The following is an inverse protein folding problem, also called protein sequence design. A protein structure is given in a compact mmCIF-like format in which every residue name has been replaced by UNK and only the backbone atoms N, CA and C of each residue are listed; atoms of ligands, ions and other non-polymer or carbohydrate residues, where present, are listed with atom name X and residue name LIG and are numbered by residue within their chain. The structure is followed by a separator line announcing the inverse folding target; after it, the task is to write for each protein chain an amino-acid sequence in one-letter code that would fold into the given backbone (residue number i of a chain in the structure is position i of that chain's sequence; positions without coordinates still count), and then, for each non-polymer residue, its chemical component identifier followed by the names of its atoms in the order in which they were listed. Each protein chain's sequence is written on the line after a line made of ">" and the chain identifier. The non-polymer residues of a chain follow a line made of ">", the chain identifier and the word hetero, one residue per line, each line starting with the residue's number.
data_IF_718841659627
#
_entry.id   IF_718841659627
#
_cell.length_a   1.000
_cell.length_b   1.000
_cell.length_c   1.000
_cell.angle_alpha   90.00
_cell.angle_beta   90.00
_cell.angle_gamma   90.00
#
_symmetry.space_group_name_H-M   'P 1'
#
loop_
_entity.id
_entity.type
_entity.pdbx_description
1 polymer ?
#
# COMPACT_ATOMS: atom_id res chain seq x y z
N UNK A 1 12.85 -14.23 12.86
CA UNK A 1 13.09 -13.33 11.66
C UNK A 1 14.31 -12.09 11.31
N UNK A 2 14.10 -11.47 12.41
CA UNK A 2 15.34 -10.08 12.62
C UNK A 2 16.57 -10.57 13.29
N UNK A 3 16.79 -11.62 14.22
CA UNK A 3 18.11 -11.89 13.79
C UNK A 3 18.88 -12.64 12.87
N UNK A 4 17.85 -13.03 11.28
CA UNK A 4 18.66 -13.23 10.35
C UNK A 4 19.06 -12.11 9.44
N UNK A 5 18.52 -10.64 9.92
CA UNK A 5 19.06 -9.27 8.96
C UNK A 5 20.61 -9.39 9.85
N UNK A 6 20.61 -9.50 11.21
CA UNK A 6 21.62 -9.19 11.69
C UNK A 6 22.88 -10.13 11.44
N UNK A 7 22.46 -11.60 10.59
CA UNK A 7 23.17 -12.55 9.61
C UNK A 7 23.41 -11.51 8.33
N UNK A 8 22.80 -10.48 7.53
CA UNK A 8 23.22 -10.33 6.83
C UNK A 8 24.57 -9.65 6.66
N UNK A 9 25.17 -8.82 7.65
CA UNK A 9 25.91 -8.03 8.18
C UNK A 9 26.98 -8.92 8.01
N UNK A 10 26.71 -10.26 8.90
CA UNK A 10 27.71 -11.41 8.93
C UNK A 10 28.28 -12.36 7.96
N UNK A 11 27.46 -11.91 6.63
CA UNK A 11 27.51 -12.84 5.20
C UNK A 11 28.22 -12.44 4.31
N UNK A 12 28.59 -10.71 4.54
CA UNK A 12 28.94 -9.89 3.50
C UNK A 12 27.98 -9.39 2.12
N UNK A 13 26.55 -9.41 2.49
CA UNK A 13 26.16 -8.67 1.85
C UNK A 13 26.51 -7.35 2.03
N UNK A 14 26.28 -6.82 0.77
CA UNK A 14 26.27 -5.05 0.51
C UNK A 14 25.35 -4.61 0.40
N UNK A 15 24.01 -5.13 0.26
CA UNK A 15 22.69 -4.34 -0.38
C UNK A 15 21.37 -4.77 0.10
N UNK A 16 20.69 -4.54 1.26
CA UNK A 16 19.38 -5.02 1.12
C UNK A 16 17.63 -3.86 0.62
N UNK A 17 17.20 -4.97 0.07
CA UNK A 17 15.74 -3.93 -0.60
C UNK A 17 15.15 -4.95 0.41
N UNK A 18 14.28 -4.25 1.33
CA UNK A 18 12.56 -4.58 1.92
C UNK A 18 11.43 -4.11 1.22
N UNK A 19 10.87 -5.16 0.55
CA UNK A 19 8.98 -4.22 0.49
C UNK A 19 8.31 -4.28 1.58
N UNK A 20 7.97 -3.17 1.84
CA UNK A 20 7.20 -2.77 2.38
C UNK A 20 5.75 -2.49 1.76
N UNK A 21 4.92 -1.70 2.51
CA UNK A 21 3.80 -0.91 2.08
C UNK A 21 3.83 0.46 2.46
N UNK A 22 2.84 1.45 1.83
CA UNK A 22 2.32 3.00 1.98
C UNK A 22 1.30 2.88 2.84
N UNK A 23 0.24 1.60 3.03
CA UNK A 23 -0.30 1.42 4.34
C UNK A 23 0.61 1.51 5.80
N UNK A 24 1.44 1.82 5.83
CA UNK A 24 2.10 1.96 7.14
C UNK A 24 1.90 3.29 7.36
N UNK A 25 1.11 4.22 6.95
CA UNK A 25 1.02 5.22 7.22
C UNK A 25 -0.43 5.58 7.89
N UNK A 26 -1.18 4.68 7.31
CA UNK A 26 -2.90 4.38 7.75
C UNK A 26 -3.50 6.03 7.23
N UNK A 27 -4.69 5.23 6.57
CA UNK A 27 -5.83 6.47 6.68
C UNK A 27 -6.27 7.28 7.73
N UNK A 28 -6.23 8.46 7.45
CA UNK A 28 -6.74 9.28 8.78
C UNK A 28 -6.88 10.44 8.03
N UNK A 29 -8.45 11.39 8.39
CA UNK A 29 -9.20 12.46 8.25
C UNK A 29 -8.01 13.98 8.20
N UNK A 30 -6.99 13.47 8.88
CA UNK A 30 -6.22 14.67 9.48
C UNK A 30 -4.63 14.66 8.26
N UNK A 31 -4.37 13.37 7.44
CA UNK A 31 -3.33 12.94 6.67
C UNK A 31 -3.77 14.32 5.66
N UNK A 32 -2.41 14.86 5.10
CA UNK A 32 -1.78 15.90 4.09
C UNK A 32 -2.16 14.76 2.92
N UNK A 33 -2.82 15.78 1.66
CA UNK A 33 -3.26 15.39 0.59
C UNK A 33 -2.01 14.17 0.03
N UNK A 34 -0.82 14.05 -0.02
CA UNK A 34 0.64 13.31 -0.37
C UNK A 34 1.26 13.25 0.89
N UNK A 35 1.81 12.12 1.48
CA UNK A 35 2.30 11.87 2.62
C UNK A 35 3.81 11.59 2.27
N UNK A 36 4.63 12.35 2.47
CA UNK A 36 6.47 12.07 2.07
C UNK A 36 6.30 10.66 2.91
N UNK A 37 8.33 10.41 2.59
CA UNK A 37 8.56 9.51 3.31
C UNK A 37 9.14 9.55 5.04
N UNK A 38 8.73 10.87 5.40
CA UNK A 38 8.97 11.59 6.65
C UNK A 38 8.14 11.58 7.07
N UNK A 39 6.46 11.12 6.65
CA UNK A 39 5.49 11.36 7.39
C UNK A 39 5.09 10.23 8.64
N UNK A 40 4.68 10.27 9.59
CA UNK A 40 4.49 9.11 10.75
C UNK A 40 4.00 7.79 10.65
N UNK A 41 4.82 6.85 10.76
CA UNK A 41 3.80 5.84 10.39
C UNK A 41 2.72 5.29 11.40
N UNK A 42 0.90 5.56 11.40
CA UNK A 42 0.15 6.00 12.42
C UNK A 42 -0.25 4.64 12.06
N UNK A 43 -0.24 3.65 11.46
CA UNK A 43 -1.21 2.74 10.92
C UNK A 43 -1.41 1.87 12.39
N UNK A 44 0.15 1.18 12.88
CA UNK A 44 -0.38 0.50 13.83
C UNK A 44 -1.29 0.63 15.41
N UNK A 45 -1.45 1.79 15.60
CA UNK A 45 -2.70 1.95 16.73
C UNK A 45 -4.14 2.06 16.26
N UNK A 46 -4.34 1.85 14.79
CA UNK A 46 -5.50 1.93 14.43
C UNK A 46 -5.81 0.00 14.03
N UNK A 47 -5.04 -0.21 13.22
CA UNK A 47 -4.99 -1.01 12.19
C UNK A 47 -3.70 -2.42 12.53
N UNK A 48 -4.71 -3.48 13.12
CA UNK A 48 -3.79 -4.76 13.51
C UNK A 48 -3.50 -5.66 12.33
N UNK A 49 -3.70 -5.31 11.42
CA UNK A 49 -3.34 -6.25 10.12
C UNK A 49 -2.12 -6.04 9.43
N UNK A 50 -1.37 -4.46 9.83
CA UNK A 50 -0.34 -3.91 9.36
C UNK A 50 0.71 -3.77 10.18
N UNK A 51 0.08 -4.08 11.81
CA UNK A 51 1.45 -4.12 12.74
C UNK A 51 2.52 -4.87 12.32
N UNK A 52 2.75 -6.00 11.86
CA UNK A 52 3.82 -6.73 11.40
C UNK A 52 4.61 -6.10 10.55
N UNK A 53 3.98 -5.25 9.91
CA UNK A 53 4.22 -4.52 8.57
C UNK A 53 5.22 -3.62 9.25
N UNK A 54 4.57 -2.37 10.05
CA UNK A 54 5.39 -1.55 10.21
C UNK A 54 6.57 -2.34 10.99
N UNK A 55 6.28 -2.86 12.07
CA UNK A 55 7.78 -3.64 12.62
C UNK A 55 8.59 -3.84 11.89
N UNK A 56 8.74 -4.33 10.63
CA UNK A 56 9.62 -4.70 9.65
C UNK A 56 10.09 -3.11 9.01
N UNK A 57 9.19 -2.50 8.60
CA UNK A 57 9.76 -1.41 8.37
C UNK A 57 10.51 -0.26 9.34
N UNK A 58 9.99 -0.20 10.51
CA UNK A 58 10.73 0.06 11.57
C UNK A 58 12.29 -0.59 11.88
N UNK A 59 12.04 -2.03 11.68
CA UNK A 59 13.74 -2.72 11.69
C UNK A 59 13.75 -1.91 10.56
N UNK A 60 13.96 -2.20 9.53
CA UNK A 60 14.54 -1.87 8.44
C UNK A 60 15.51 -0.61 8.18
N UNK A 61 14.16 0.38 8.16
CA UNK A 61 14.72 1.59 9.10
C UNK A 61 15.93 1.92 10.16
N UNK A 62 15.84 1.55 11.11
CA UNK A 62 16.38 1.00 12.12
C UNK A 62 18.19 0.13 11.98
N UNK A 63 18.06 -0.53 11.01
CA UNK A 63 19.09 -1.26 10.38
C UNK A 63 20.10 -0.57 9.10
N UNK A 64 18.97 0.50 8.49
CA UNK A 64 19.78 1.70 7.63
C UNK A 64 20.85 2.08 8.91
N UNK A 65 20.60 2.99 9.74
CA UNK A 65 20.99 4.11 10.51
C UNK A 65 22.37 2.83 11.51
N UNK A 66 22.07 1.85 11.58
CA UNK A 66 22.92 0.92 12.48
C UNK A 66 24.57 0.61 11.66
N UNK A 67 23.75 0.04 10.49
CA UNK A 67 24.71 -0.71 9.28
C UNK A 67 24.83 0.35 7.98
N UNK A 68 25.74 1.56 8.01
CA UNK A 68 25.92 2.73 7.06
C UNK A 68 26.58 1.94 6.02
N UNK A 69 27.52 0.73 5.95
CA UNK A 69 27.92 0.19 4.85
C UNK A 69 27.19 -0.83 4.10
N UNK A 70 25.88 -1.45 4.57
CA UNK A 70 25.09 -1.90 3.55
C UNK A 70 23.99 -1.08 2.76
N UNK A 71 23.99 -0.90 2.02
CA UNK A 71 22.70 -0.22 1.17
C UNK A 71 21.37 -0.63 0.95
N UNK A 72 21.01 -0.10 2.38
CA UNK A 72 19.39 -0.76 2.89
C UNK A 72 18.73 0.71 1.61
N UNK A 73 17.69 -0.29 0.62
CA UNK A 73 16.33 0.58 0.33
C UNK A 73 14.89 0.00 0.95
N UNK A 74 14.21 0.56 1.30
CA UNK A 74 13.01 0.25 1.67
C UNK A 74 12.35 1.19 0.84
N UNK A 75 10.83 0.13 -0.09
CA UNK A 75 9.94 0.27 -0.71
C UNK A 75 8.82 0.73 -0.35
N UNK A 76 7.69 1.65 -0.14
CA UNK A 76 6.75 1.60 0.39
C UNK A 76 5.99 1.79 -0.88
N UNK A 77 5.15 0.94 -1.54
CA UNK A 77 4.30 1.46 -2.65
C UNK A 77 3.10 1.35 -2.21
N UNK A 78 2.44 2.12 -3.34
CA UNK A 78 0.92 2.10 -2.92
C UNK A 78 0.27 0.51 -3.28
N UNK A 79 -1.00 0.58 -3.27
CA UNK A 79 -2.02 -0.88 -3.38
C UNK A 79 -1.43 -1.16 -4.49
N UNK A 80 -1.09 -2.73 -4.63
CA UNK A 80 -0.54 -3.11 -5.77
C UNK A 80 -1.46 -4.19 -6.31
N UNK A 81 -1.79 -4.07 -7.21
CA UNK A 81 -2.69 -4.81 -8.00
C UNK A 81 -1.99 -5.96 -9.29
N UNK A 82 -3.21 -6.95 -9.59
CA UNK A 82 -2.45 -7.45 -10.51
C UNK A 82 -3.50 -9.17 -10.38
N UNK A 83 -3.60 -9.96 -11.43
CA UNK A 83 -4.41 -10.96 -11.71
C UNK A 83 -4.05 -12.00 -10.19
N UNK A 84 -2.86 -12.03 -10.02
CA UNK A 84 -2.08 -13.34 -9.44
C UNK A 84 -1.90 -12.39 -7.54
N UNK A 85 -2.52 -11.36 -7.55
CA UNK A 85 -2.43 -10.52 -6.21
C UNK A 85 -3.59 -11.01 -5.03
N UNK A 86 -2.89 -11.24 -4.34
CA UNK A 86 -4.02 -11.23 -3.24
C UNK A 86 -4.28 -11.24 -1.43
N UNK A 87 -3.95 -9.51 -1.98
CA UNK A 87 -4.13 -8.50 -0.90
C UNK A 87 -5.57 -8.28 -0.92
N UNK A 88 -5.65 -7.43 0.29
CA UNK A 88 -7.20 -6.71 0.41
C UNK A 88 -7.69 -5.98 -0.40
N UNK A 89 -6.69 -5.40 -0.57
CA UNK A 89 -7.15 -4.14 -1.92
C UNK A 89 -7.47 -4.74 -2.78
N UNK A 90 -6.89 -5.62 -3.72
CA UNK A 90 -7.66 -6.29 -4.84
C UNK A 90 -8.43 -7.27 -4.39
N UNK A 91 -8.39 -8.15 -3.84
CA UNK A 91 -9.65 -8.71 -3.35
C UNK A 91 -11.16 -8.14 -2.89
N UNK A 92 -10.93 -6.43 -2.80
CA UNK A 92 -12.36 -5.82 -2.41
C UNK A 92 -12.28 -5.42 -3.75
N UNK A 93 -11.65 -4.94 -4.57
CA UNK A 93 -12.28 -4.53 -6.00
C UNK A 93 -12.74 -6.05 -6.85
N UNK A 94 -12.19 -6.81 -6.66
CA UNK A 94 -12.58 -8.03 -7.51
C UNK A 94 -14.30 -8.35 -7.16
N UNK A 95 -14.70 -8.06 -6.04
CA UNK A 95 -16.17 -7.83 -6.00
C UNK A 95 -16.93 -6.98 -6.70
N UNK A 96 -17.95 -7.57 -7.72
CA UNK A 96 -18.91 -7.29 -8.29
C UNK A 96 -19.77 -6.45 -7.75
N UNK A 97 -20.44 -6.46 -6.38
CA UNK A 97 -20.81 -5.48 -5.94
C UNK A 97 -20.26 -5.13 -4.10
N UNK A 98 -19.09 -4.26 -4.30
CA UNK A 98 -18.80 -4.14 -3.25
C UNK A 98 -19.52 -3.01 -2.69
N UNK A 99 -19.70 -2.87 -0.75
CA UNK A 99 -19.67 -1.73 -0.16
C UNK A 99 -19.06 -0.88 -0.11
N UNK A 100 -19.48 0.62 -0.76
CA UNK A 100 -18.82 1.93 -0.67
C UNK A 100 -19.76 2.61 0.31
N UNK A 101 -19.41 3.47 1.24
CA UNK A 101 -19.56 4.15 2.01
C UNK A 101 -20.18 5.38 0.91
N UNK A 102 -21.42 5.42 1.36
CA UNK A 102 -22.48 7.07 0.90
C UNK A 102 -22.04 8.13 1.35
N UNK A 103 -21.88 8.58 0.45
CA UNK A 103 -21.08 10.03 0.35
C UNK A 103 -19.85 10.58 -0.01
N UNK A 104 -19.02 9.52 0.05
CA UNK A 104 -17.29 9.00 0.31
C UNK A 104 -16.93 8.47 -1.36
N UNK A 105 -15.86 9.60 -2.07
CA UNK A 105 -15.59 8.81 -3.23
C UNK A 105 -14.12 8.47 -2.82
N UNK A 106 -13.32 8.66 -2.21
CA UNK A 106 -11.67 8.33 -1.81
C UNK A 106 -11.15 8.26 -2.88
N UNK A 107 -10.37 9.47 -3.52
CA UNK A 107 -8.89 9.04 -4.22
C UNK A 107 -8.04 8.22 -3.63
N UNK A 108 -7.99 6.93 -4.75
CA UNK A 108 -6.98 5.72 -4.50
C UNK A 108 -5.54 6.11 -5.69
N UNK A 109 -4.47 5.26 -4.93
CA UNK A 109 -3.52 4.98 -5.73
C UNK A 109 -3.27 3.65 -5.54
N UNK A 110 -3.03 3.11 -7.58
CA UNK A 110 -3.08 1.45 -7.57
C UNK A 110 -1.53 1.49 -8.60
N UNK A 111 -0.68 0.35 -8.03
CA UNK A 111 0.90 0.30 -8.60
C UNK A 111 0.41 -1.39 -8.97
N UNK A 112 1.00 -1.51 -10.58
CA UNK A 112 0.88 -2.73 -11.40
C UNK A 112 2.06 -3.63 -10.65
N UNK A 113 1.49 -4.91 -10.13
CA UNK A 113 2.68 -6.16 -9.90
C UNK A 113 3.91 -5.86 -10.37
N UNK A 114 4.34 -5.82 -11.59
CA UNK A 114 5.23 -5.55 -12.93
C UNK A 114 5.91 -4.51 -12.52
N UNK A 115 5.19 -3.36 -11.81
CA UNK A 115 6.00 -2.09 -11.84
C UNK A 115 6.82 -1.79 -10.25
N UNK A 116 6.29 -3.03 -9.86
CA UNK A 116 6.93 -2.97 -8.34
C UNK A 116 7.91 -3.79 -8.28
N UNK A 117 7.87 -5.10 -9.63
CA UNK A 117 8.87 -5.59 -9.26
C UNK A 117 9.89 -4.83 -10.22
N UNK A 118 9.54 -4.15 -10.92
CA UNK A 118 10.74 -3.28 -11.89
C UNK A 118 11.39 -2.06 -11.12
N UNK A 119 10.78 -1.48 -9.74
CA UNK A 119 11.35 -0.62 -9.12
C UNK A 119 12.17 -1.27 -8.00
N UNK A 120 11.73 -3.01 -7.64
CA UNK A 120 12.70 -3.86 -6.54
C UNK A 120 14.35 -3.73 -7.83
N UNK A 121 13.96 -4.00 -8.89
CA UNK A 121 15.41 -4.28 -9.75
C UNK A 121 15.77 -3.16 -9.57
N UNK A 122 15.54 -1.86 -9.85
CA UNK A 122 15.92 -0.41 -9.55
C UNK A 122 16.76 -0.41 -8.38
N UNK A 123 15.95 -0.40 -7.55
CA UNK A 123 16.33 -0.62 -5.75
C UNK A 123 17.77 -1.39 -5.80
N UNK A 124 17.67 -2.55 -6.32
CA UNK A 124 18.98 -3.12 -6.46
C UNK A 124 20.62 -2.79 -7.00
N UNK A 125 20.52 -1.56 -7.50
CA UNK A 125 21.21 -1.11 -8.60
C UNK A 125 22.27 -0.51 -7.14
N UNK A 126 23.27 -0.34 -7.32
CA UNK A 126 24.47 0.18 -6.47
C UNK A 126 24.14 1.42 -6.25
N UNK A 127 24.65 2.02 -5.09
CA UNK A 127 24.62 3.64 -5.12
C UNK A 127 22.61 3.61 -4.49
N UNK A 128 22.20 3.19 -4.67
CA UNK A 128 20.94 3.34 -4.16
C UNK A 128 20.33 2.84 -2.60
N UNK A 129 20.12 3.70 -2.15
CA UNK A 129 19.94 3.91 -0.37
C UNK A 129 18.66 4.75 0.13
N UNK A 130 17.62 4.38 1.38
CA UNK A 130 16.64 5.07 1.59
C UNK A 130 15.54 4.32 1.69
N UNK A 131 14.51 5.42 2.09
CA UNK A 131 12.94 4.93 2.00
C UNK A 131 12.65 5.56 1.00
N UNK A 132 11.69 5.19 0.26
CA UNK A 132 11.23 5.71 -0.79
C UNK A 132 9.41 4.76 -0.75
N UNK A 133 8.79 5.76 -0.98
CA UNK A 133 7.34 5.90 -1.52
C UNK A 133 7.25 5.41 -3.18
N UNK A 134 6.59 4.86 -3.53
CA UNK A 134 6.45 3.77 -5.10
C UNK A 134 4.86 4.37 -5.54
N UNK A 135 4.63 5.02 -6.41
CA UNK A 135 3.56 5.34 -6.52
C UNK A 135 3.49 5.03 -8.48
N UNK A 136 2.01 4.32 -8.46
CA UNK A 136 1.65 4.09 -9.89
C UNK A 136 1.56 5.47 -10.72
N UNK A 137 0.50 5.12 -11.91
CA UNK A 137 0.69 6.30 -12.78
C UNK A 137 -0.19 7.31 -12.19
N UNK A 138 -0.49 7.88 -11.17
CA UNK A 138 -1.14 8.78 -10.27
C UNK A 138 -2.61 7.96 -9.63
N UNK A 139 -3.03 9.29 -9.89
CA UNK A 139 -4.67 8.77 -8.51
C UNK A 139 -5.69 8.75 -9.41
N UNK A 140 -6.86 8.18 -8.65
CA UNK A 140 -8.16 8.21 -9.23
C UNK A 140 -9.28 8.08 -8.26
N UNK A 141 -10.41 8.12 -8.19
CA UNK A 141 -11.50 8.00 -7.29
C UNK A 141 -11.82 6.56 -7.57
N UNK A 142 -12.50 6.30 -6.39
CA UNK A 142 -12.48 4.50 -6.38
C UNK A 142 -13.36 4.35 -6.66
N UNK A 143 -14.84 5.18 -6.83
CA UNK A 143 -16.06 5.05 -8.39
C UNK A 143 -15.07 4.94 -9.90
N UNK A 144 -14.31 5.52 -9.90
CA UNK A 144 -14.12 5.13 -11.79
C UNK A 144 -13.07 4.16 -11.41
N UNK A 145 -12.34 3.42 -10.83
CA UNK A 145 -11.63 2.15 -10.43
C UNK A 145 -12.87 1.19 -11.15
N UNK A 146 -14.32 1.05 -9.82
CA UNK A 146 -15.35 0.11 -9.89
C UNK A 146 -16.18 0.25 -11.35
N UNK A 147 -15.96 1.62 -12.03
CA UNK A 147 -16.74 1.81 -13.46
C UNK A 147 -15.81 0.73 -14.77
N UNK A 148 -14.64 1.59 -14.40
CA UNK A 148 -13.63 0.70 -15.19
C UNK A 148 -13.79 -0.37 -15.46
N UNK A 149 -13.81 -1.66 -13.84
CA UNK A 149 -14.22 -3.13 -14.17
C UNK A 149 -15.20 -3.58 -14.10
N UNK A 150 -16.40 -2.44 -14.13
CA UNK A 150 -17.62 -2.90 -14.45
C UNK A 150 -18.85 -2.81 -14.01
N UNK A 151 -18.12 -2.93 -11.97
CA UNK A 151 -18.75 -3.10 -10.98
C UNK A 151 -19.90 -2.36 -10.94
N UNK A 152 -20.55 -2.71 -9.94
CA UNK A 152 -22.26 -2.08 -9.49
C UNK A 152 -21.90 -1.82 -7.78
N UNK A 153 -20.83 -0.76 -6.96
CA UNK A 153 -20.75 -0.72 -5.90
C UNK A 153 -22.10 -0.52 -4.93
N UNK A 154 -22.74 -1.01 -4.18
CA UNK A 154 -23.76 -0.65 -3.05
C UNK A 154 -23.19 0.31 -1.77
N UNK A 155 -24.08 1.62 -2.28
CA UNK A 155 -23.96 2.85 -0.91
C UNK A 155 -24.13 2.07 0.05
N UNK A 156 -23.84 2.11 1.56
CA UNK A 156 -23.99 2.10 2.74
C UNK A 156 -23.84 3.02 3.57
N UNK A 157 -25.00 3.70 3.67
CA UNK A 157 -25.19 4.94 5.05
C UNK A 157 -24.25 4.65 5.77
N UNK A 158 -23.12 5.77 6.18
CA UNK A 158 -22.08 6.13 7.25
C UNK A 158 -22.67 5.61 9.08
N UNK A 159 -23.76 6.43 9.22
CA UNK A 159 -24.55 5.56 10.45
C UNK A 159 -24.85 4.46 10.93
N UNK A 160 -24.80 3.50 9.63
CA UNK A 160 -24.91 2.02 10.05
C UNK A 160 -23.77 1.15 9.21
N UNK A 161 -22.79 1.66 8.45
CA UNK A 161 -22.19 1.08 7.96
C UNK A 161 -21.60 0.18 9.05
N UNK A 162 -20.69 1.44 10.31
CA UNK A 162 -19.36 0.57 11.15
C UNK A 162 -20.15 -0.16 12.11
N UNK A 163 -21.57 0.24 12.35
CA UNK A 163 -22.07 -1.34 13.41
C UNK A 163 -23.04 -2.49 12.90
N UNK A 164 -22.75 -2.36 11.88
CA UNK A 164 -23.92 -3.25 10.72
C UNK A 164 -22.41 -4.24 10.81
N UNK A 165 -21.32 -3.99 10.10
CA UNK A 165 -19.96 -4.18 9.99
C UNK A 165 -19.49 -5.24 11.20
N UNK A 166 -19.57 -4.15 12.52
CA UNK A 166 -18.94 -4.79 13.60
C UNK A 166 -19.35 -6.00 13.85
N UNK A 167 -21.04 -5.99 13.68
CA UNK A 167 -21.97 -7.36 14.14
C UNK A 167 -21.73 -8.24 13.00
N UNK A 168 -21.33 -7.90 11.80
CA UNK A 168 -21.09 -9.15 11.36
C UNK A 168 -19.63 -10.06 11.04
N UNK A 169 -18.92 -9.22 11.67
CA UNK A 169 -17.40 -9.36 11.56
C UNK A 169 -17.86 -10.33 13.18
N UNK A 170 -17.88 -9.31 14.38
CA UNK A 170 -18.23 -10.83 15.82
C UNK A 170 -19.04 -11.97 15.46
N UNK A 171 -19.47 -12.34 14.21
CA UNK A 171 -20.55 -13.31 13.79
C UNK A 171 -20.12 -13.97 13.10
N UNK A 172 -18.53 -13.79 12.42
CA UNK A 172 -17.84 -14.36 11.23
C UNK A 172 -18.39 -14.32 9.73
N UNK A 173 -18.92 -13.85 9.72
CA UNK A 173 -19.89 -13.34 8.48
C UNK A 173 -19.55 -12.42 7.56
N UNK A 174 -18.54 -11.32 8.35
CA UNK A 174 -17.56 -10.94 7.08
C UNK A 174 -16.46 -10.79 7.37
N UNK A 175 -15.36 -11.30 6.53
CA UNK A 175 -13.96 -11.13 6.41
C UNK A 175 -13.03 -10.14 6.41
N UNK A 176 -13.65 -8.78 6.88
CA UNK A 176 -13.27 -7.59 7.56
C UNK A 176 -13.37 -7.28 8.51
N UNK A 177 -12.51 -6.76 9.24
CA UNK A 177 -12.63 -6.09 10.32
C UNK A 177 -13.31 -4.55 10.41
N UNK A 178 -13.46 -3.71 10.71
CA UNK A 178 -14.81 -2.89 10.90
C UNK A 178 -13.91 -1.76 10.79
N UNK A 179 -12.21 -1.83 11.28
CA UNK A 179 -11.34 -0.55 11.19
C UNK A 179 -10.78 -0.51 9.67
N UNK A 180 -11.07 -1.45 8.57
CA UNK A 180 -10.62 -1.67 7.33
C UNK A 180 -11.73 -0.47 6.66
N UNK A 181 -12.94 0.46 7.41
CA UNK A 181 -13.97 0.98 6.77
C UNK A 181 -13.29 2.33 6.11
N UNK A 182 -11.99 2.23 6.88
CA UNK A 182 -11.54 3.85 6.98
C UNK A 182 -10.50 4.02 6.05
N UNK A 183 -10.32 2.82 5.52
CA UNK A 183 -9.46 2.31 3.84
C UNK A 183 -10.38 3.51 2.66
N UNK A 184 -11.69 2.72 2.87
CA UNK A 184 -12.64 3.35 2.08
C UNK A 184 -13.54 4.62 2.19
N UNK A 185 -13.00 5.36 3.33
CA UNK A 185 -13.53 6.70 4.01
C UNK A 185 -12.49 7.95 3.82
N UNK A 186 -11.43 7.32 4.26
CA UNK A 186 -10.21 8.26 4.46
C UNK A 186 -8.96 8.19 3.61
N UNK A 187 -8.45 8.91 2.99
CA UNK A 187 -7.21 9.38 1.88
C UNK A 187 -6.03 8.58 2.51
N UNK A 188 -5.03 7.69 1.85
CA UNK A 188 -3.86 7.86 2.45
C UNK A 188 -2.85 7.58 1.13
N UNK A 189 -3.30 8.67 0.59
CA UNK A 189 -1.98 9.44 -0.77
C UNK A 189 -0.70 9.27 -0.31
N UNK A 190 0.10 8.80 -1.31
CA UNK A 190 1.62 9.52 -0.41
C UNK A 190 2.44 10.08 -1.93
N UNK A 191 3.40 10.74 -1.48
CA UNK A 191 4.31 11.52 -2.80
C UNK A 191 5.43 10.26 -3.31
N UNK A 192 5.51 9.96 -4.15
CA UNK A 192 6.32 8.97 -5.13
C UNK A 192 7.36 9.42 -5.60
N UNK A 193 6.94 11.44 -5.62
CA UNK A 193 8.55 12.33 -6.33
C UNK A 193 10.08 11.78 -6.42
N UNK A 194 10.19 11.49 -4.59
CA UNK A 194 11.59 11.38 -4.81
C UNK A 194 11.61 10.23 -5.12
N UNK A 195 11.51 8.74 -5.23
CA UNK A 195 12.13 7.83 -5.93
C UNK A 195 11.61 8.17 -7.42
N UNK A 196 11.18 8.82 -8.06
CA UNK A 196 11.16 8.90 -9.68
C UNK A 196 12.35 10.09 -9.56
N UNK A 197 12.62 10.94 -8.91
CA UNK A 197 13.63 11.87 -9.23
C UNK A 197 14.75 11.50 -9.11
N UNK A 198 15.07 10.51 -8.12
CA UNK A 198 16.63 10.35 -7.52
C UNK A 198 16.78 8.93 -8.60
N UNK A 199 16.29 8.38 -9.21
CA UNK A 199 16.42 6.75 -9.81
C UNK A 199 15.83 6.72 -11.66
N UNK A 200 14.93 7.98 -11.21
CA UNK A 200 14.27 8.51 -13.47
C UNK A 200 13.66 6.96 -13.23
N UNK A 201 13.00 6.13 -12.39
CA UNK A 201 12.33 5.00 -12.38
C UNK A 201 10.66 6.12 -12.54
N UNK A 202 10.10 5.26 -13.48
CA UNK A 202 8.45 5.55 -13.42
C UNK A 202 7.91 4.47 -13.96
N UNK A 203 6.25 4.11 -13.69
CA UNK A 203 5.93 2.79 -13.59
C UNK A 203 5.68 3.10 -15.37
N UNK A 204 4.92 1.80 -15.86
CA UNK A 204 5.15 1.97 -17.19
C UNK A 204 3.30 1.32 -17.71
N UNK A 205 2.87 0.47 -16.67
CA UNK A 205 1.79 0.61 -17.25
C UNK A 205 0.69 1.95 -16.68
N UNK A 206 0.11 2.14 -17.83
CA UNK A 206 -1.38 2.83 -17.25
C UNK A 206 -2.05 2.78 -16.52
N UNK A 207 -2.86 4.04 -15.80
CA UNK A 207 -3.76 3.09 -14.49
C UNK A 207 -4.77 2.31 -15.06
N UNK A 208 -5.52 2.16 -16.73
CA UNK A 208 -6.63 1.89 -16.96
C UNK A 208 -6.19 0.65 -17.17
N UNK A 209 -4.61 -0.32 -17.49
CA UNK A 209 -3.89 -1.17 -17.80
C UNK A 209 -4.03 -1.97 -16.00
N UNK A 210 -3.90 -0.71 -15.13
CA UNK A 210 -3.42 -1.17 -13.99
C UNK A 210 -4.54 -1.75 -13.06
N UNK A 211 -5.85 -1.25 -13.46
CA UNK A 211 -7.12 -1.17 -12.88
C UNK A 211 -7.39 -3.09 -13.11
N UNK A 212 -7.79 -2.84 -14.74
CA UNK A 212 -7.54 -4.06 -15.57
C UNK A 212 -7.06 -5.81 -15.33
N UNK A 213 -5.80 -5.06 -14.93
CA UNK A 213 -5.06 -6.34 -14.53
C UNK A 213 -5.80 -6.67 -12.85
N UNK A 214 -6.51 -6.34 -12.32
CA UNK A 214 -7.17 -6.94 -10.98
C UNK A 214 -7.94 -8.31 -11.21
N UNK A 215 -8.48 -8.16 -12.94
CA UNK A 215 -9.55 -9.24 -13.56
C UNK A 215 -8.56 -9.92 -14.43
N UNK A 216 -7.37 -10.28 -14.43
CA UNK A 216 -6.22 -10.78 -15.37
C UNK A 216 -6.61 -10.42 -16.89
N UNK A 217 -6.94 -8.89 -17.00
CA UNK A 217 -7.48 -8.69 -18.63
C UNK A 217 -6.32 -7.89 -18.62
#
# INVERSE_FOLDING_TARGET
>A
MMVEALGVAKFGVKKLVVLSSADVYGPSPDNSNFLSEEAPLMAASRFPTVRDLIEVDMLAHGFFWRHPEIETVVLRPVHIVGAAIKNAPSNYLRLKRPWVMAGFDPMVQLIHTEDVGRAMIEALRPGRKGVYNVTGPGEVPLSMVFRELGHKPLPLPHLIAKPLLTTLFRYRLASYPPEELDHIQFLCMVDGSRWTTETGWKPQHTMKETIRSVLGE
#
